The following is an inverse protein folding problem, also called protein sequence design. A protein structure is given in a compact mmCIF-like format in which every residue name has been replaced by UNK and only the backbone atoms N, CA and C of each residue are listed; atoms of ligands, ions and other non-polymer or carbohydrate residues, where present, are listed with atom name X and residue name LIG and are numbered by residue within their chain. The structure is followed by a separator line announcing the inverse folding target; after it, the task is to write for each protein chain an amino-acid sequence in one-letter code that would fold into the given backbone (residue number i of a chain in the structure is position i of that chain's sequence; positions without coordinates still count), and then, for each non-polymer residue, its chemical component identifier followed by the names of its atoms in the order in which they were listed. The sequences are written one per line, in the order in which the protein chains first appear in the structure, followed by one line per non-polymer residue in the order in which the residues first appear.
data_IF_929317569687
#
_entry.id   IF_929317569687
#
_cell.length_a   1.000
_cell.length_b   1.000
_cell.length_c   1.000
_cell.angle_alpha   90.00
_cell.angle_beta   90.00
_cell.angle_gamma   90.00
#
_symmetry.space_group_name_H-M   'P 1'
#
loop_
_entity.id
_entity.type
_entity.pdbx_description
1 polymer ?
#
# COMPACT_ATOMS: atom_id res chain seq x y z
N UNK A 1 4.08 7.49 120.08
CA UNK A 1 4.70 8.83 119.27
C UNK A 1 5.48 7.65 117.90
N UNK A 2 4.76 9.08 117.01
CA UNK A 2 5.08 8.51 115.50
C UNK A 2 6.09 8.16 114.60
N UNK A 3 6.60 6.97 113.87
CA UNK A 3 7.29 6.97 112.66
C UNK A 3 6.86 5.91 112.04
N UNK A 4 5.63 5.70 111.79
CA UNK A 4 5.74 4.84 110.24
C UNK A 4 6.18 5.39 109.22
N UNK A 5 6.80 4.26 108.18
CA UNK A 5 7.21 4.53 107.24
C UNK A 5 9.17 5.14 106.74
N UNK A 6 9.72 4.34 106.38
CA UNK A 6 10.59 4.72 105.75
C UNK A 6 10.92 3.27 104.62
N UNK A 7 9.97 2.99 103.59
CA UNK A 7 10.03 1.58 103.22
C UNK A 7 11.04 1.46 102.21
N UNK A 8 11.71 0.50 102.00
CA UNK A 8 12.57 -0.17 100.68
C UNK A 8 13.60 0.66 100.42
N UNK A 9 14.53 1.14 101.30
CA UNK A 9 16.27 0.90 100.73
C UNK A 9 16.39 -0.23 99.86
N UNK A 10 15.46 -1.36 99.41
CA UNK A 10 16.00 -2.16 98.16
C UNK A 10 16.74 -1.87 96.82
N UNK A 11 17.51 -1.45 96.23
CA UNK A 11 17.97 -1.66 95.34
C UNK A 11 17.05 -1.58 94.17
N UNK A 12 16.71 -0.64 93.42
CA UNK A 12 16.03 -0.82 91.98
C UNK A 12 16.47 -1.15 91.14
N UNK A 13 15.92 -2.57 90.54
CA UNK A 13 16.45 -3.98 89.83
C UNK A 13 16.89 -3.17 88.42
N UNK A 14 18.46 -3.19 88.10
CA UNK A 14 18.79 -2.91 87.02
C UNK A 14 17.96 -3.19 86.03
N UNK A 15 17.12 -4.53 86.05
CA UNK A 15 15.83 -4.52 85.07
C UNK A 15 15.24 -3.56 84.42
N UNK A 16 14.98 -2.71 84.81
CA UNK A 16 14.20 -1.43 84.30
C UNK A 16 15.12 -0.83 83.39
N UNK A 17 16.73 -0.64 84.09
CA UNK A 17 17.58 0.06 82.78
C UNK A 17 17.85 -0.71 81.29
N UNK A 18 18.14 -1.70 81.82
CA UNK A 18 18.03 -3.00 80.58
C UNK A 18 17.11 -3.08 79.86
N UNK A 19 15.62 -3.05 80.35
CA UNK A 19 14.46 -3.07 79.36
C UNK A 19 14.43 -1.66 78.21
N UNK A 20 14.60 -0.83 79.02
CA UNK A 20 14.64 0.39 78.00
C UNK A 20 16.05 0.75 76.91
N UNK A 21 17.29 0.20 77.30
CA UNK A 21 17.94 -0.23 76.19
C UNK A 21 17.99 -0.97 75.37
N UNK A 22 16.88 -1.87 75.42
CA UNK A 22 16.41 -2.78 73.77
C UNK A 22 14.97 -2.52 73.76
N UNK A 23 15.05 -0.74 73.12
CA UNK A 23 13.37 -0.86 72.19
C UNK A 23 13.89 -2.02 71.11
N UNK A 24 12.74 -3.06 70.97
CA UNK A 24 12.37 -4.03 70.04
C UNK A 24 12.47 -3.39 69.02
N UNK A 25 13.86 -3.61 67.97
CA UNK A 25 14.43 -3.42 67.08
C UNK A 25 13.52 -2.82 66.03
N UNK A 26 13.24 -1.12 65.85
CA UNK A 26 11.72 -0.70 65.13
C UNK A 26 12.23 -0.65 63.56
N UNK A 27 13.72 -1.23 63.26
CA UNK A 27 14.19 -1.89 61.88
C UNK A 27 13.17 -3.12 61.48
N UNK A 28 12.82 -4.20 62.28
CA UNK A 28 11.94 -5.15 61.79
C UNK A 28 10.58 -4.73 61.43
N UNK A 29 10.34 -3.15 62.01
CA UNK A 29 9.00 -2.79 62.27
C UNK A 29 8.86 -2.18 60.62
N UNK A 30 9.51 -1.26 60.20
CA UNK A 30 9.44 -0.87 58.85
C UNK A 30 10.83 -2.20 57.63
N UNK A 31 11.26 -2.83 58.51
CA UNK A 31 11.28 -4.04 57.16
C UNK A 31 10.23 -4.91 56.86
N UNK A 32 9.20 -5.44 57.31
CA UNK A 32 8.38 -6.24 57.17
C UNK A 32 7.51 -5.64 56.15
N UNK A 33 7.12 -4.02 55.98
CA UNK A 33 6.26 -3.87 55.01
C UNK A 33 6.80 -3.45 53.96
N UNK A 34 8.24 -3.08 53.68
CA UNK A 34 8.90 -3.25 52.53
C UNK A 34 9.70 -4.56 52.02
N UNK A 35 9.66 -5.50 53.19
CA UNK A 35 9.76 -6.80 52.59
C UNK A 35 8.82 -7.85 51.63
N UNK A 36 7.29 -7.09 52.18
CA UNK A 36 5.61 -7.18 51.80
C UNK A 36 6.02 -6.54 50.27
N UNK A 37 6.52 -5.15 50.15
CA UNK A 37 6.59 -4.04 48.85
C UNK A 37 7.10 -5.19 48.30
N UNK A 38 8.08 -5.52 48.17
CA UNK A 38 9.17 -6.37 47.07
C UNK A 38 8.78 -7.62 46.66
N UNK A 39 8.13 -8.33 47.77
CA UNK A 39 7.16 -9.58 47.16
C UNK A 39 6.02 -9.14 46.67
N UNK A 40 5.43 -8.22 47.05
CA UNK A 40 4.23 -8.04 45.97
C UNK A 40 4.39 -7.47 44.43
N UNK A 41 5.26 -6.51 44.80
CA UNK A 41 5.80 -6.14 43.20
C UNK A 41 6.45 -7.26 42.21
N UNK A 42 7.25 -8.30 42.94
CA UNK A 42 7.73 -10.11 42.30
C UNK A 42 6.72 -10.34 41.87
N UNK A 43 5.41 -10.43 42.54
CA UNK A 43 4.45 -11.13 42.73
C UNK A 43 3.80 -10.55 41.14
N UNK A 44 3.07 -9.56 41.26
CA UNK A 44 2.96 -8.72 39.96
C UNK A 44 3.49 -8.75 38.76
N UNK A 45 4.78 -8.32 38.80
CA UNK A 45 5.77 -8.89 37.78
C UNK A 45 5.57 -9.92 36.92
N UNK A 46 5.36 -11.05 37.59
CA UNK A 46 5.20 -12.79 37.69
C UNK A 46 3.89 -12.32 36.60
N UNK A 47 2.95 -12.11 37.04
CA UNK A 47 1.78 -12.04 36.60
C UNK A 47 1.58 -11.23 35.34
N UNK A 48 2.69 -10.00 35.06
CA UNK A 48 2.47 -8.71 34.34
C UNK A 48 2.91 -9.26 33.44
N UNK A 49 2.03 -9.92 32.10
CA UNK A 49 2.02 -10.13 30.68
C UNK A 49 2.57 -8.65 30.21
N UNK A 50 3.96 -9.01 29.94
CA UNK A 50 3.91 -7.70 29.14
C UNK A 50 3.30 -7.98 27.79
N UNK A 51 2.22 -6.96 27.49
CA UNK A 51 1.55 -7.65 26.08
C UNK A 51 2.78 -7.08 25.03
N UNK A 52 3.92 -7.36 24.87
CA UNK A 52 4.93 -7.33 23.79
C UNK A 52 3.79 -6.98 22.49
N UNK A 53 3.27 -5.39 22.11
CA UNK A 53 3.01 -5.30 20.88
C UNK A 53 4.54 -5.19 20.24
N UNK A 54 5.33 -5.90 19.81
CA UNK A 54 5.97 -5.91 18.95
C UNK A 54 4.85 -5.61 17.51
N UNK A 55 4.66 -4.59 17.49
CA UNK A 55 4.68 -3.83 16.29
C UNK A 55 5.98 -4.37 15.58
N UNK A 56 6.37 -5.79 15.11
CA UNK A 56 6.82 -6.18 13.88
C UNK A 56 6.31 -4.79 12.92
N UNK A 57 6.93 -3.89 12.86
CA UNK A 57 7.25 -3.15 11.52
C UNK A 57 7.89 -3.81 10.43
N UNK A 58 6.52 -5.15 10.54
CA UNK A 58 6.32 -5.66 8.67
C UNK A 58 6.06 -4.21 8.02
N UNK A 59 6.99 -3.60 7.62
CA UNK A 59 7.20 -2.27 6.74
C UNK A 59 7.89 -3.54 5.90
N UNK A 60 6.89 -4.42 5.48
CA UNK A 60 7.34 -5.08 3.98
C UNK A 60 7.90 -3.67 2.96
N UNK A 61 9.02 -3.90 3.25
CA UNK A 61 10.12 -3.21 2.18
C UNK A 61 10.58 -3.46 1.45
N UNK A 62 9.19 -4.19 0.17
CA UNK A 62 9.57 -5.31 -0.96
C UNK A 62 11.04 -4.17 -1.47
N UNK A 63 12.37 -5.00 -1.63
CA UNK A 63 13.46 -4.63 -1.91
C UNK A 63 13.41 -4.46 -3.51
N UNK A 64 12.89 -3.81 -3.82
CA UNK A 64 12.20 -3.24 -5.42
C UNK A 64 12.15 -1.39 -5.57
N UNK A 65 13.45 -1.25 -6.15
CA UNK A 65 13.16 0.09 -6.72
C UNK A 65 12.16 0.04 -7.87
N UNK A 66 10.91 0.54 -7.30
CA UNK A 66 10.28 0.80 -8.07
C UNK A 66 9.68 2.10 -8.65
N UNK A 67 11.15 2.18 -9.61
CA UNK A 67 11.30 2.90 -10.60
C UNK A 67 9.44 3.01 -11.33
N UNK A 68 8.98 3.97 -11.22
CA UNK A 68 7.62 3.90 -11.42
C UNK A 68 8.32 4.48 -13.07
N UNK A 69 8.42 3.44 -13.76
CA UNK A 69 8.27 3.38 -15.57
C UNK A 69 6.71 3.62 -15.33
N UNK A 70 6.23 4.67 -15.11
CA UNK A 70 5.00 5.25 -15.94
C UNK A 70 5.21 4.17 -17.36
N UNK A 71 4.65 3.03 -17.73
CA UNK A 71 4.55 2.52 -18.95
C UNK A 71 3.90 3.81 -19.82
N UNK A 72 4.05 4.74 -20.48
CA UNK A 72 3.02 5.40 -21.32
C UNK A 72 2.37 5.39 -22.05
N UNK A 73 2.09 3.87 -21.62
CA UNK A 73 1.24 3.19 -23.17
C UNK A 73 -0.27 2.49 -22.21
N UNK A 74 -0.69 2.85 -21.23
CA UNK A 74 -1.67 2.10 -20.50
C UNK A 74 -2.53 3.41 -20.37
N UNK A 75 -3.84 3.51 -21.24
CA UNK A 75 -4.98 4.31 -21.28
C UNK A 75 -5.28 4.68 -19.82
N UNK A 76 -6.04 5.97 -19.99
CA UNK A 76 -6.77 6.75 -18.75
C UNK A 76 -7.59 5.77 -18.07
N UNK A 77 -7.80 5.83 -16.86
CA UNK A 77 -8.53 4.90 -16.19
C UNK A 77 -9.98 5.98 -16.34
N UNK A 78 -11.07 4.49 -17.00
CA UNK A 78 -12.38 5.29 -17.42
C UNK A 78 -13.47 5.56 -15.91
N UNK A 79 -13.31 3.56 -15.06
CA UNK A 79 -14.44 4.13 -14.02
C UNK A 79 -13.13 2.38 -13.21
N UNK A 80 -13.61 2.45 -12.35
CA UNK A 80 -12.96 1.51 -11.20
C UNK A 80 -14.13 0.56 -10.62
N UNK A 81 -15.12 -0.22 -10.69
CA UNK A 81 -15.77 -1.12 -10.67
C UNK A 81 -15.88 -1.25 -9.17
N UNK A 82 -15.01 -1.90 -8.12
CA UNK A 82 -14.52 -2.89 -7.26
C UNK A 82 -13.42 -1.70 -5.90
N UNK A 83 -13.94 -2.58 -5.10
CA UNK A 83 -12.90 -2.02 -3.57
C UNK A 83 -12.35 -2.60 -3.58
N UNK A 84 -10.66 -1.78 -2.67
CA UNK A 84 -9.99 -2.61 -1.63
C UNK A 84 -10.94 -3.75 -0.73
N UNK A 85 -10.53 -4.92 -0.88
CA UNK A 85 -10.97 -5.89 -0.08
C UNK A 85 -12.80 -6.72 -0.74
N UNK A 86 -13.59 -6.43 -1.64
CA UNK A 86 -14.84 -6.94 -2.50
C UNK A 86 -14.22 -8.43 -3.15
N UNK A 87 -14.47 -9.49 -2.36
CA UNK A 87 -15.06 -10.30 -3.01
C UNK A 87 -15.66 -10.80 -4.76
N UNK A 88 -14.56 -10.66 -5.24
CA UNK A 88 -14.82 -10.64 -6.73
C UNK A 88 -15.06 -12.27 -7.08
N UNK A 89 -16.10 -12.49 -8.43
CA UNK A 89 -16.08 -13.80 -9.11
C UNK A 89 -15.48 -13.70 -10.38
N UNK A 90 -15.26 -15.14 -11.31
CA UNK A 90 -14.48 -15.02 -12.16
C UNK A 90 -15.52 -14.28 -13.27
N UNK A 91 -14.90 -13.70 -13.90
CA UNK A 91 -15.25 -12.83 -15.17
C UNK A 91 -16.14 -11.51 -14.66
N UNK A 92 -15.97 -10.81 -13.38
CA UNK A 92 -16.38 -10.25 -13.55
C UNK A 92 -15.51 -8.40 -13.85
N UNK A 93 -16.00 -7.48 -14.05
CA UNK A 93 -15.55 -6.64 -14.83
C UNK A 93 -14.89 -5.84 -13.60
N UNK A 94 -13.53 -5.53 -13.44
CA UNK A 94 -12.91 -4.37 -12.55
C UNK A 94 -12.51 -3.46 -12.44
N UNK A 95 -12.43 -2.95 -13.77
CA UNK A 95 -12.05 -1.86 -14.02
C UNK A 95 -12.17 -1.58 -15.45
N UNK A 96 -12.61 -0.41 -16.29
CA UNK A 96 -12.68 0.05 -17.61
C UNK A 96 -11.88 0.72 -17.93
N UNK A 97 -10.67 0.50 -18.59
CA UNK A 97 -9.79 1.26 -19.44
C UNK A 97 -10.03 2.26 -20.67
N UNK A 98 -9.79 3.27 -20.70
CA UNK A 98 -10.01 4.14 -21.66
C UNK A 98 -8.56 3.88 -22.68
N UNK A 99 -8.52 2.80 -23.22
CA UNK A 99 -7.55 2.83 -24.00
C UNK A 99 -7.91 4.02 -25.59
N UNK A 100 -7.63 4.90 -25.53
CA UNK A 100 -7.92 6.42 -26.19
C UNK A 100 -7.16 6.55 -27.45
N UNK A 101 -6.50 5.59 -27.72
CA UNK A 101 -5.84 5.08 -29.16
C UNK A 101 -6.11 3.72 -29.43
N UNK A 102 -6.74 2.86 -29.13
CA UNK A 102 -7.51 2.02 -29.95
C UNK A 102 -8.52 2.05 -31.71
N UNK A 103 -9.42 3.38 -31.32
CA UNK A 103 -9.91 3.61 -32.19
C UNK A 103 -9.44 4.42 -33.15
N UNK A 104 -8.66 5.06 -32.56
CA UNK A 104 -7.90 6.37 -34.18
C UNK A 104 -6.68 5.36 -34.39
N UNK A 105 -6.21 4.72 -33.79
CA UNK A 105 -4.85 4.05 -34.30
C UNK A 105 -6.14 3.04 -35.67
N UNK A 106 -7.06 2.54 -35.19
CA UNK A 106 -7.71 1.60 -36.13
C UNK A 106 -8.43 2.10 -37.29
N UNK A 107 -8.79 3.38 -37.44
CA UNK A 107 -9.33 4.05 -38.39
C UNK A 107 -7.81 4.83 -39.14
N UNK A 108 -6.94 5.23 -38.72
CA UNK A 108 -5.68 6.09 -39.00
C UNK A 108 -4.85 5.09 -39.79
N UNK A 109 -5.06 3.66 -39.42
CA UNK A 109 -4.47 2.73 -40.21
C UNK A 109 -4.88 1.73 -41.51
N UNK A 110 -6.63 2.01 -41.47
CA UNK A 110 -7.42 1.67 -42.84
C UNK A 110 -7.65 2.55 -43.38
N UNK A 111 -7.09 3.85 -43.26
CA UNK A 111 -7.22 5.05 -44.19
C UNK A 111 -5.69 4.94 -44.99
N UNK A 112 -4.49 4.57 -43.80
CA UNK A 112 -3.38 4.57 -44.87
C UNK A 112 -3.57 2.94 -45.31
N UNK A 113 -4.12 2.23 -45.48
CA UNK A 113 -4.32 0.89 -46.38
C UNK A 113 -4.57 1.19 -47.69
N UNK A 114 -6.34 1.92 -46.96
CA UNK A 114 -6.97 1.79 -48.44
C UNK A 114 -5.88 2.87 -49.46
N UNK A 115 -5.37 3.93 -48.97
CA UNK A 115 -4.71 4.64 -49.62
C UNK A 115 -3.74 4.33 -50.10
N UNK A 116 -3.13 3.46 -49.88
CA UNK A 116 -1.77 2.67 -50.47
C UNK A 116 -2.25 1.17 -51.51
N UNK A 117 -2.85 0.83 -51.30
CA UNK A 117 -4.23 -0.40 -52.52
C UNK A 117 -4.66 0.99 -53.69
N UNK A 118 -5.20 1.90 -53.14
CA UNK A 118 -5.64 2.82 -54.65
C UNK A 118 -4.07 3.27 -55.61
N UNK A 119 -3.40 3.79 -54.67
CA UNK A 119 -1.68 3.88 -54.90
C UNK A 119 -1.11 2.94 -55.98
N UNK A 120 -1.20 1.88 -55.59
CA UNK A 120 -0.82 0.49 -56.02
C UNK A 120 -1.48 0.20 -57.25
N UNK A 121 -2.57 0.46 -57.63
CA UNK A 121 -4.12 0.45 -58.45
C UNK A 121 -3.23 1.09 -59.66
N UNK A 122 -3.09 2.61 -59.25
CA UNK A 122 -2.45 3.65 -60.31
C UNK A 122 -1.28 3.33 -60.50
N UNK A 123 -0.34 3.01 -60.20
CA UNK A 123 1.20 2.31 -60.17
C UNK A 123 1.26 1.47 -61.38
N UNK A 124 -0.02 0.63 -61.11
CA UNK A 124 -0.05 -0.48 -61.87
C UNK A 124 -0.22 0.00 -63.56
N UNK A 125 -1.33 0.49 -63.33
CA UNK A 125 -2.15 1.13 -64.42
C UNK A 125 -0.76 1.92 -65.16
N UNK A 126 0.08 2.82 -64.73
CA UNK A 126 0.82 3.44 -65.32
C UNK A 126 2.18 2.59 -65.74
N UNK A 127 2.50 1.69 -65.17
CA UNK A 127 3.37 0.63 -65.37
C UNK A 127 2.88 -0.40 -66.60
N UNK A 128 2.05 -0.55 -66.52
CA UNK A 128 1.05 -1.48 -67.53
C UNK A 128 0.40 -1.01 -68.83
N UNK A 129 0.21 0.26 -68.77
CA UNK A 129 -0.57 1.07 -69.92
C UNK A 129 -2.21 0.91 -70.08
N UNK A 130 -2.36 -0.10 -69.30
CA UNK A 130 -3.53 -0.69 -68.66
C UNK A 130 -4.88 0.02 -67.98
N UNK A 131 -5.81 0.40 -68.52
CA UNK A 131 -7.45 1.03 -68.29
C UNK A 131 -7.03 1.39 -66.28
N UNK A 132 -7.32 2.30 -65.99
CA UNK A 132 -6.69 2.67 -64.02
C UNK A 132 -8.22 1.97 -63.47
N UNK A 133 -7.85 0.74 -63.56
CA UNK A 133 -9.43 0.11 -62.55
C UNK A 133 -9.18 -0.22 -60.99
N UNK A 134 -9.69 0.60 -60.33
CA UNK A 134 -9.05 0.35 -58.80
C UNK A 134 -10.36 -0.25 -57.97
N UNK A 135 -10.31 -1.51 -57.04
CA UNK A 135 -10.31 -2.06 -56.76
C UNK A 135 -11.76 -1.53 -55.56
N UNK A 136 -12.83 -2.89 -56.04
CA UNK A 136 -14.37 -2.07 -55.93
C UNK A 136 -14.52 -1.55 -54.22
N UNK A 137 -13.90 -2.31 -53.21
CA UNK A 137 -14.00 -2.47 -51.95
C UNK A 137 -13.90 -1.14 -51.48
N UNK A 138 -12.76 -0.80 -51.57
CA UNK A 138 -11.72 0.41 -51.35
C UNK A 138 -12.46 1.56 -52.08
N UNK A 139 -12.93 1.42 -53.17
CA UNK A 139 -13.24 2.78 -54.23
C UNK A 139 -14.56 2.98 -53.47
N UNK A 140 -15.55 2.56 -52.76
CA UNK A 140 -16.41 2.88 -52.66
C UNK A 140 -16.56 3.28 -51.03
N UNK A 141 -15.72 2.77 -50.07
CA UNK A 141 -15.09 2.79 -48.52
C UNK A 141 -14.80 4.40 -48.76
N UNK A 142 -14.15 5.04 -50.30
CA UNK A 142 -13.54 6.05 -49.82
C UNK A 142 -13.18 6.77 -51.40
N UNK A 143 -14.61 7.30 -51.71
CA UNK A 143 -14.83 7.79 -53.14
C UNK A 143 -13.74 8.85 -53.15
N UNK A 144 -13.09 9.91 -52.10
CA UNK A 144 -12.30 11.09 -52.54
C UNK A 144 -11.02 10.52 -52.51
N UNK A 145 -10.82 9.79 -52.00
CA UNK A 145 -9.30 8.99 -52.48
C UNK A 145 -9.10 8.59 -53.90
N UNK A 146 -10.50 8.03 -54.55
CA UNK A 146 -10.78 7.21 -55.79
C UNK A 146 -10.15 8.55 -56.83
N UNK A 147 -10.71 9.62 -56.60
CA UNK A 147 -10.90 11.11 -57.38
C UNK A 147 -9.56 11.62 -56.80
N UNK A 148 -9.25 11.68 -56.43
CA UNK A 148 -7.55 12.15 -56.50
C UNK A 148 -6.48 11.50 -56.91
N UNK A 149 -6.55 10.35 -56.62
CA UNK A 149 -5.92 9.24 -57.77
C UNK A 149 -6.19 9.15 -58.97
N UNK A 150 -7.29 9.31 -59.77
CA UNK A 150 -7.81 9.70 -60.87
C UNK A 150 -7.04 10.71 -61.37
N UNK A 151 -7.69 12.20 -60.59
CA UNK A 151 -6.60 13.64 -61.15
C UNK A 151 -5.38 13.17 -61.20
N UNK A 152 -4.87 12.67 -60.53
CA UNK A 152 -3.27 12.75 -60.56
C UNK A 152 -2.53 11.43 -61.74
N UNK A 153 -3.24 10.24 -62.24
CA UNK A 153 -3.07 10.11 -63.17
C UNK A 153 -3.91 10.43 -64.56
N UNK A 154 -4.38 11.30 -64.80
CA UNK A 154 -5.20 11.91 -65.74
C UNK A 154 -4.15 13.51 -65.67
N UNK A 155 -3.80 13.59 -64.48
CA UNK A 155 -2.83 14.81 -65.16
C UNK A 155 -1.33 14.51 -65.54
N UNK A 156 -0.95 13.34 -65.29
CA UNK A 156 0.36 12.83 -65.98
C UNK A 156 -0.05 11.85 -67.34
N UNK A 157 0.00 12.48 -68.65
CA UNK A 157 -0.27 11.46 -69.99
C UNK A 157 1.29 11.20 -69.57
N UNK A 158 1.57 9.93 -69.60
CA UNK A 158 2.65 9.41 -70.49
C UNK A 158 3.10 9.41 -71.92
#
# INVERSE_FOLDING_TARGET
MAIADTGSSAERPPLEQLLRGHPIPTWRIVAWPVMILMLSMMTWAYFAEIEEFTVASGEVVPVGKVKVVQHLEGGIIEELFVKDGDLVVEGQPLLQLDLGSGGTNIEELQVRRDSAILAAARLEAEATGNPLEFPPDEAERRPEMVRGQRQTYEARPS
#
